data_IF_112995344492
#
_entry.id   IF_112995344492
#
_cell.length_a   1.000
_cell.length_b   1.000
_cell.length_c   1.000
_cell.angle_alpha   90.00
_cell.angle_beta   90.00
_cell.angle_gamma   90.00
#
_symmetry.space_group_name_H-M   'P 1'
#
loop_
_entity.id
_entity.type
_entity.pdbx_description
1 polymer ?
#
# COMPACT_ATOMS: atom_id res chain seq x y z
N UNK A 1 -35.74 -69.63 21.95
CA UNK A 1 -35.11 -68.96 22.31
C UNK A 1 -34.05 -68.44 21.62
N UNK A 2 -33.73 -68.13 20.42
CA UNK A 2 -32.35 -67.34 19.13
C UNK A 2 -32.09 -66.59 19.00
N UNK A 3 -30.97 -66.35 19.45
CA UNK A 3 -29.93 -65.22 19.51
C UNK A 3 -30.13 -64.21 17.99
N UNK A 4 -30.33 -63.41 17.34
CA UNK A 4 -30.11 -62.56 16.73
C UNK A 4 -28.83 -61.10 16.38
N UNK A 5 -28.39 -61.44 17.74
CA UNK A 5 -27.46 -60.23 17.48
C UNK A 5 -26.09 -60.29 16.36
N UNK A 6 -25.78 -59.92 15.22
CA UNK A 6 -24.37 -60.03 14.92
C UNK A 6 -24.68 -58.77 13.21
N UNK A 7 -25.74 -58.62 12.29
CA UNK A 7 -25.32 -57.95 11.16
C UNK A 7 -24.83 -55.94 11.62
N UNK A 8 -25.82 -55.46 12.76
CA UNK A 8 -25.78 -53.76 12.60
C UNK A 8 -24.38 -53.66 13.29
N UNK A 9 -23.76 -53.84 14.04
CA UNK A 9 -21.99 -53.20 14.68
C UNK A 9 -20.93 -53.60 13.49
N UNK A 10 -21.21 -54.61 12.34
CA UNK A 10 -20.40 -54.48 11.41
C UNK A 10 -19.93 -53.28 10.62
N UNK A 11 -21.63 -53.11 10.00
CA UNK A 11 -21.60 -51.76 9.37
C UNK A 11 -20.99 -50.19 9.68
N UNK A 12 -21.10 -50.28 10.80
CA UNK A 12 -20.51 -48.81 11.44
C UNK A 12 -19.24 -48.70 11.27
N UNK A 13 -18.49 -50.18 12.32
CA UNK A 13 -17.53 -50.57 12.03
C UNK A 13 -16.18 -50.39 10.84
N UNK A 14 -16.86 -50.65 10.06
CA UNK A 14 -16.14 -51.29 8.40
C UNK A 14 -16.06 -49.64 7.36
N UNK A 15 -16.92 -48.59 7.82
CA UNK A 15 -17.07 -47.14 7.49
C UNK A 15 -16.54 -46.20 8.06
N UNK A 16 -16.24 -46.41 9.47
CA UNK A 16 -15.30 -45.58 10.35
C UNK A 16 -13.92 -46.27 9.38
N UNK A 17 -13.38 -47.39 9.34
CA UNK A 17 -11.96 -48.04 8.73
C UNK A 17 -11.52 -47.19 7.17
N UNK A 18 -12.59 -47.11 6.43
CA UNK A 18 -12.23 -46.49 5.33
C UNK A 18 -12.49 -45.10 5.20
N UNK A 19 -13.03 -44.13 5.74
CA UNK A 19 -13.48 -42.92 6.31
C UNK A 19 -12.02 -42.28 6.59
N UNK A 20 -11.53 -42.44 7.78
CA UNK A 20 -10.15 -42.45 8.53
C UNK A 20 -8.94 -42.22 7.60
N UNK A 21 -8.12 -43.16 7.21
CA UNK A 21 -7.35 -43.24 5.97
C UNK A 21 -7.82 -42.53 4.81
N UNK A 22 -8.80 -42.48 3.91
CA UNK A 22 -9.22 -41.10 3.24
C UNK A 22 -9.13 -39.54 3.59
N UNK A 23 -9.43 -39.07 4.95
CA UNK A 23 -9.35 -37.93 5.51
C UNK A 23 -7.74 -37.73 5.36
N UNK A 24 -7.30 -38.94 6.37
CA UNK A 24 -5.65 -38.51 6.53
C UNK A 24 -4.97 -38.51 5.15
N UNK A 25 -5.44 -38.97 4.11
CA UNK A 25 -4.87 -39.35 3.07
C UNK A 25 -4.93 -37.63 2.49
N UNK A 26 -6.33 -37.04 2.49
CA UNK A 26 -6.30 -35.58 2.09
C UNK A 26 -5.53 -34.57 2.86
N UNK A 27 -5.52 -34.81 3.93
CA UNK A 27 -4.47 -33.85 4.81
C UNK A 27 -3.32 -34.14 4.69
N UNK A 28 -2.73 -35.10 3.89
CA UNK A 28 -1.30 -35.33 4.16
C UNK A 28 -0.71 -34.80 2.46
N UNK A 29 -1.76 -34.60 1.70
CA UNK A 29 -1.72 -34.32 0.37
C UNK A 29 -1.71 -33.06 0.50
N UNK A 30 -2.69 -32.27 1.05
CA UNK A 30 -2.77 -30.73 0.94
C UNK A 30 -2.03 -30.66 1.88
N UNK A 31 -1.08 -30.92 2.90
CA UNK A 31 0.61 -30.50 3.43
C UNK A 31 1.59 -30.33 2.85
N UNK A 32 1.57 -32.11 1.73
CA UNK A 32 2.54 -31.75 0.52
C UNK A 32 2.48 -31.15 -0.49
N UNK A 33 1.28 -30.46 -0.98
CA UNK A 33 1.15 -29.70 -1.93
C UNK A 33 1.68 -28.56 -1.61
N UNK A 34 0.81 -27.66 -0.23
CA UNK A 34 1.50 -26.94 0.52
C UNK A 34 2.77 -26.79 0.85
N UNK A 35 3.90 -27.12 1.00
CA UNK A 35 5.27 -26.94 1.11
C UNK A 35 6.10 -27.73 -0.66
N UNK A 36 5.22 -27.57 -1.51
CA UNK A 36 5.91 -26.93 -2.63
C UNK A 36 5.91 -25.46 -3.06
N UNK A 37 6.80 -25.19 -2.06
CA UNK A 37 6.82 -23.86 -2.78
C UNK A 37 7.90 -24.02 -4.11
N UNK A 38 7.38 -23.42 -4.97
CA UNK A 38 7.55 -22.79 -6.42
C UNK A 38 8.97 -22.79 -6.61
N UNK A 39 9.65 -23.78 -7.54
CA UNK A 39 10.98 -23.66 -7.78
C UNK A 39 11.19 -22.35 -8.08
N UNK A 40 12.09 -21.41 -7.46
CA UNK A 40 12.61 -20.43 -7.99
C UNK A 40 12.68 -20.10 -10.27
N UNK A 41 11.67 -19.42 -10.39
CA UNK A 41 12.08 -18.91 -11.74
C UNK A 41 13.44 -18.57 -12.07
N UNK A 42 13.79 -19.00 -13.42
CA UNK A 42 15.58 -18.10 -13.15
C UNK A 42 14.99 -16.76 -13.38
N UNK A 43 15.74 -16.37 -12.80
CA UNK A 43 16.04 -14.78 -12.39
C UNK A 43 15.69 -14.08 -14.09
N UNK A 44 15.12 -13.10 -14.69
CA UNK A 44 15.19 -12.42 -15.58
C UNK A 44 16.58 -11.88 -16.15
N UNK A 45 17.38 -11.45 -17.03
CA UNK A 45 18.61 -11.01 -17.51
C UNK A 45 18.76 -9.52 -16.51
N UNK A 46 19.70 -9.13 -16.15
CA UNK A 46 19.34 -7.64 -15.02
C UNK A 46 19.16 -6.78 -15.62
N UNK A 47 17.66 -6.40 -16.13
CA UNK A 47 17.11 -5.34 -16.75
C UNK A 47 18.39 -3.90 -16.37
N UNK A 48 18.94 -3.79 -17.02
CA UNK A 48 20.10 -2.18 -16.85
C UNK A 48 18.65 -1.05 -16.28
N UNK A 49 18.26 -0.87 -15.31
CA UNK A 49 17.76 0.15 -14.64
C UNK A 49 18.55 1.26 -15.17
N UNK A 50 18.17 1.91 -16.21
CA UNK A 50 18.91 2.92 -16.36
C UNK A 50 18.50 3.91 -14.96
N UNK A 51 19.85 4.40 -14.47
CA UNK A 51 19.30 5.16 -13.18
C UNK A 51 18.50 6.26 -14.47
N UNK A 52 17.34 6.43 -14.23
CA UNK A 52 16.91 8.13 -14.62
C UNK A 52 17.31 9.06 -13.76
N UNK A 53 18.17 10.21 -14.34
CA UNK A 53 18.71 10.92 -13.85
C UNK A 53 18.13 11.51 -13.10
N UNK A 54 16.56 11.70 -12.42
CA UNK A 54 15.48 12.14 -12.11
C UNK A 54 16.63 13.28 -10.93
N UNK A 55 16.09 14.01 -10.13
CA UNK A 55 16.42 14.60 -9.26
C UNK A 55 16.83 14.11 -8.13
N UNK A 56 17.54 13.61 -7.64
CA UNK A 56 18.89 13.00 -6.41
C UNK A 56 17.50 12.88 -5.38
N UNK A 57 17.72 11.60 -4.71
CA UNK A 57 16.43 11.29 -3.76
C UNK A 57 16.76 12.48 -2.15
N UNK A 58 17.82 13.53 -2.55
CA UNK A 58 18.00 14.71 -1.68
C UNK A 58 17.71 15.99 -1.90
N UNK A 59 17.28 15.89 -3.36
CA UNK A 59 15.81 17.03 -3.30
C UNK A 59 14.69 17.10 -2.93
N UNK A 60 14.06 15.56 -2.51
CA UNK A 60 12.88 15.18 -1.92
C UNK A 60 12.78 15.70 -0.50
N UNK A 61 13.68 16.78 -0.13
CA UNK A 61 13.19 18.07 1.45
C UNK A 61 12.28 19.14 -0.01
N UNK A 62 12.70 18.65 -0.99
CA UNK A 62 11.77 19.93 -2.15
C UNK A 62 10.56 20.68 -1.39
N UNK A 63 9.05 20.02 -0.64
CA UNK A 63 8.13 20.48 0.17
C UNK A 63 8.90 21.33 1.59
N UNK A 64 9.42 21.31 2.34
CA UNK A 64 10.29 22.00 3.33
C UNK A 64 10.79 23.37 2.58
N UNK A 65 11.81 23.10 1.29
CA UNK A 65 12.27 24.43 0.93
C UNK A 65 11.21 25.16 0.46
N UNK A 66 9.92 24.18 -0.25
CA UNK A 66 9.10 25.58 -0.99
C UNK A 66 7.77 26.10 0.25
N UNK A 67 8.08 26.06 1.62
CA UNK A 67 7.28 26.31 2.35
C UNK A 67 8.31 28.02 2.74
N UNK A 68 9.92 27.26 2.75
CA UNK A 68 10.09 28.76 3.69
C UNK A 68 10.25 29.85 3.04
N UNK A 69 9.96 31.10 3.87
CA UNK A 69 9.82 32.65 3.62
C UNK A 69 10.90 33.00 2.96
N UNK A 70 11.22 32.98 1.83
CA UNK A 70 12.29 33.65 1.46
C UNK A 70 12.69 33.55 0.24
N UNK A 71 12.42 32.16 -0.70
CA UNK A 71 12.91 31.85 -1.48
C UNK A 71 11.68 31.80 -3.30
N UNK A 72 10.61 32.84 -2.91
CA UNK A 72 9.91 32.97 -4.41
C UNK A 72 8.55 34.03 -3.66
N UNK A 73 8.64 34.84 -3.42
CA UNK A 73 8.37 36.55 -3.65
C UNK A 73 8.85 36.92 -4.75
N UNK A 74 8.88 36.74 -5.81
CA UNK A 74 9.36 37.55 -6.79
C UNK A 74 7.44 38.45 -6.46
N UNK A 75 7.65 39.41 -6.48
CA UNK A 75 6.16 40.04 -5.77
C UNK A 75 4.89 40.17 -7.15
N UNK A 76 3.69 40.89 -7.20
CA UNK A 76 2.81 40.63 -7.66
C UNK A 76 1.82 39.61 -7.59
N UNK A 77 1.24 39.27 -6.83
CA UNK A 77 0.00 38.57 -7.49
C UNK A 77 0.33 37.02 -7.77
N UNK A 78 1.23 36.69 -7.57
CA UNK A 78 1.86 34.81 -7.94
C UNK A 78 1.29 34.42 -7.21
N UNK A 79 1.48 32.53 -7.66
CA UNK A 79 1.07 31.42 -7.11
C UNK A 79 2.11 31.06 -5.97
N UNK A 80 1.62 30.49 -5.21
CA UNK A 80 2.45 29.98 -3.72
C UNK A 80 3.44 29.33 -4.16
N UNK A 81 4.79 29.62 -3.17
CA UNK A 81 5.92 28.19 -3.36
C UNK A 81 5.87 26.88 -3.82
N UNK A 82 4.78 26.72 -3.11
CA UNK A 82 4.18 25.47 -3.16
C UNK A 82 3.83 24.93 -4.03
N UNK A 83 2.88 25.79 -5.54
CA UNK A 83 2.27 25.57 -6.29
C UNK A 83 3.12 25.74 -7.38
N UNK A 84 3.89 26.68 -7.11
CA UNK A 84 5.20 26.61 -8.32
C UNK A 84 5.75 25.34 -8.11
N UNK A 85 6.48 24.99 -7.17
CA UNK A 85 6.97 23.47 -7.21
C UNK A 85 6.60 22.11 -7.83
N UNK A 86 5.01 22.18 -7.44
CA UNK A 86 3.77 21.28 -7.70
C UNK A 86 3.90 21.59 -9.37
N UNK A 87 3.86 23.20 -9.93
CA UNK A 87 3.33 22.92 -11.35
C UNK A 87 4.67 22.59 -12.68
N UNK A 88 5.80 22.96 -11.24
CA UNK A 88 6.96 22.59 -12.69
C UNK A 88 7.31 21.35 -12.02
N UNK A 89 6.38 20.10 -11.45
CA UNK A 89 6.95 18.56 -11.39
C UNK A 89 5.71 17.71 -11.79
N UNK A 90 4.79 18.67 -11.81
CA UNK A 90 3.39 17.72 -12.40
C UNK A 90 3.93 17.29 -14.11
N UNK A 91 4.33 17.93 -14.90
CA UNK A 91 3.99 17.67 -16.29
C UNK A 91 5.25 16.29 -16.31
N UNK A 92 6.70 16.22 -16.31
CA UNK A 92 7.76 15.69 -15.78
C UNK A 92 7.64 14.10 -15.12
N UNK A 93 7.08 14.10 -14.07
CA UNK A 93 6.65 12.93 -13.20
C UNK A 93 5.14 12.44 -13.42
N UNK A 94 4.17 13.30 -14.58
CA UNK A 94 3.16 12.60 -14.53
C UNK A 94 2.10 12.48 -13.44
N UNK A 95 1.81 13.80 -12.57
CA UNK A 95 1.36 13.56 -11.23
C UNK A 95 0.36 15.10 -11.22
N UNK A 96 -1.04 15.04 -11.11
CA UNK A 96 -1.70 16.02 -11.00
C UNK A 96 -1.29 17.05 -9.85
N UNK A 97 -0.84 18.64 -10.34
CA UNK A 97 -0.43 19.32 -9.53
C UNK A 97 -1.19 19.19 -7.59
N UNK A 98 -2.42 19.40 -8.10
CA UNK A 98 -3.25 19.26 -6.59
C UNK A 98 -2.76 17.96 -5.85
N UNK A 99 -2.43 16.62 -6.36
CA UNK A 99 -2.05 15.69 -5.77
C UNK A 99 -0.98 16.34 -5.30
N UNK A 100 0.22 16.51 -5.59
CA UNK A 100 1.57 16.84 -5.69
C UNK A 100 1.67 18.05 -4.54
N UNK A 101 0.83 19.03 -4.01
CA UNK A 101 0.42 19.77 -2.88
C UNK A 101 0.23 18.69 -2.15
N UNK A 102 -1.08 17.85 -2.23
CA UNK A 102 -1.55 17.15 -1.33
C UNK A 102 -0.42 15.93 -0.36
N UNK A 103 0.29 15.37 -1.72
CA UNK A 103 1.53 14.52 -0.81
C UNK A 103 2.64 15.07 -0.55
N UNK A 104 3.00 16.71 -0.80
CA UNK A 104 4.02 17.60 -0.08
C UNK A 104 3.30 17.81 1.33
N UNK A 105 2.44 18.53 1.61
CA UNK A 105 1.41 18.47 2.78
C UNK A 105 1.35 17.26 3.83
N UNK A 106 1.22 16.01 2.99
CA UNK A 106 1.06 14.92 3.89
C UNK A 106 2.62 14.42 4.70
N UNK A 107 3.39 14.90 3.78
CA UNK A 107 4.92 14.85 4.37
C UNK A 107 5.22 15.51 5.60
N UNK A 108 5.05 17.12 5.36
CA UNK A 108 5.21 18.06 6.10
C UNK A 108 4.00 17.85 7.47
N UNK A 109 2.97 17.43 7.42
CA UNK A 109 2.20 17.37 8.45
C UNK A 109 2.61 16.26 9.29
N UNK A 110 2.97 15.11 8.99
CA UNK A 110 3.71 14.02 9.43
C UNK A 110 5.21 13.91 10.17
N UNK A 111 5.87 14.97 9.71
CA UNK A 111 7.31 15.54 10.20
C UNK A 111 7.08 16.18 11.70
N UNK A 112 6.32 17.05 11.15
CA UNK A 112 5.80 17.68 12.60
C UNK A 112 4.86 16.84 13.95
N UNK A 113 4.18 16.07 13.47
CA UNK A 113 3.18 14.88 14.15
C UNK A 113 3.86 13.99 14.58
N UNK A 114 4.10 13.01 13.71
CA UNK A 114 5.42 12.10 14.18
C UNK A 114 6.86 12.13 13.30
N UNK A 115 7.98 12.52 14.09
CA UNK A 115 8.80 12.47 13.50
C UNK A 115 10.15 11.44 13.11
N UNK A 116 9.01 10.24 13.72
CA UNK A 116 10.03 8.86 13.49
C UNK A 116 9.69 8.08 12.80
N UNK A 117 8.54 9.02 11.79
CA UNK A 117 7.87 7.88 10.81
C UNK A 117 8.59 8.23 9.76
N UNK A 118 9.34 9.26 9.45
CA UNK A 118 10.50 9.34 8.29
C UNK A 118 9.40 8.88 6.88
N UNK A 119 8.31 9.47 6.81
CA UNK A 119 7.34 9.23 5.69
C UNK A 119 7.03 10.46 4.87
N UNK A 120 7.94 9.76 3.48
CA UNK A 120 8.45 10.80 2.74
C UNK A 120 7.11 11.10 1.09
N UNK A 121 6.66 12.86 0.69
CA UNK A 121 5.82 12.47 -0.40
C UNK A 121 5.98 11.43 -1.57
N UNK A 122 7.27 11.33 -1.37
CA UNK A 122 7.39 10.35 -2.99
C UNK A 122 6.92 8.59 -2.54
N UNK A 123 6.63 8.53 -0.94
CA UNK A 123 6.29 7.54 -0.99
C UNK A 123 4.60 7.43 -0.62
N UNK A 124 4.09 8.72 -0.50
CA UNK A 124 2.40 9.07 -0.60
C UNK A 124 2.09 9.16 -2.13
N UNK A 125 3.13 9.50 -2.88
CA UNK A 125 2.67 9.70 -4.56
C UNK A 125 2.94 8.05 -4.99
N UNK A 126 3.76 7.27 -4.60
CA UNK A 126 4.13 6.06 -4.84
C UNK A 126 2.68 5.29 -4.76
N UNK A 127 1.84 5.25 -3.16
CA UNK A 127 1.12 4.97 -2.51
C UNK A 127 -0.69 5.77 -3.77
N UNK A 128 -0.52 6.65 -3.81
CA UNK A 128 -1.69 7.18 -4.63
C UNK A 128 -1.36 6.73 -5.96
N UNK A 129 -0.48 7.03 -6.85
CA UNK A 129 -0.47 5.89 -7.95
C UNK A 129 -1.56 4.85 -8.10
N UNK A 130 -0.48 3.84 -7.64
CA UNK A 130 -1.19 2.54 -7.15
C UNK A 130 -2.77 2.45 -6.41
N UNK A 131 -3.38 3.23 -5.56
CA UNK A 131 -4.20 3.05 -5.29
C UNK A 131 -5.71 4.09 -6.13
N UNK A 132 -5.37 4.91 -7.10
CA UNK A 132 -5.91 5.93 -6.97
C UNK A 132 -5.59 6.35 -8.55
N UNK A 133 -4.98 6.32 -9.22
CA UNK A 133 -4.13 6.61 -10.47
C UNK A 133 -4.01 8.24 -9.79
N UNK A 134 -3.16 8.86 -8.97
CA UNK A 134 -3.44 9.85 -8.07
C UNK A 134 -4.67 10.88 -8.07
N UNK A 135 -5.88 9.76 -8.38
CA UNK A 135 -6.78 10.70 -8.23
C UNK A 135 -8.05 11.69 -9.54
N UNK A 136 -7.23 11.31 -10.66
CA UNK A 136 -7.52 11.75 -11.81
C UNK A 136 -9.01 11.74 -12.06
N UNK A 137 -9.81 10.33 -11.68
CA UNK A 137 -10.97 10.46 -11.91
C UNK A 137 -12.46 11.25 -10.45
N UNK A 138 -11.68 12.15 -10.19
CA UNK A 138 -12.14 13.14 -8.76
C UNK A 138 -12.14 12.32 -7.65
N UNK A 139 -10.76 11.02 -7.49
CA UNK A 139 -11.08 10.30 -6.24
C UNK A 139 -9.85 11.24 -5.66
N UNK A 140 -9.69 11.01 -3.75
CA UNK A 140 -8.96 11.20 -3.32
C UNK A 140 -7.74 10.79 -4.15
N UNK A 141 -6.46 11.43 -4.07
CA UNK A 141 -5.39 11.00 -4.38
C UNK A 141 -4.65 9.63 -4.01
N UNK A 142 -4.91 9.59 -2.66
CA UNK A 142 -4.82 8.17 -1.91
C UNK A 142 -5.58 7.35 -1.98
N UNK A 143 -6.87 7.07 -2.42
CA UNK A 143 -8.27 6.11 -2.22
C UNK A 143 -8.98 6.05 -1.48
N UNK A 144 -8.78 6.76 -0.22
CA UNK A 144 -9.43 6.46 1.23
C UNK A 144 -11.14 6.55 0.80
N UNK A 145 -11.09 5.54 1.81
CA UNK A 145 -13.02 5.95 2.20
C UNK A 145 -12.93 6.56 2.58
N UNK A 146 -14.57 6.99 3.29
CA UNK A 146 -14.98 8.11 4.04
C UNK A 146 -15.05 7.46 5.50
N UNK A 147 -14.75 5.64 5.61
CA UNK A 147 -14.33 5.39 7.40
C UNK A 147 -13.22 5.48 7.74
N UNK A 148 -11.63 5.62 6.88
CA UNK A 148 -11.04 6.12 7.07
C UNK A 148 -10.63 7.64 7.01
N UNK A 149 -11.33 8.49 6.18
CA UNK A 149 -10.93 9.72 6.38
C UNK A 149 -11.92 9.99 7.61
N UNK A 150 -12.63 9.35 8.28
CA UNK A 150 -13.46 9.93 9.70
C UNK A 150 -12.44 9.51 10.95
N UNK A 151 -11.49 8.18 10.37
CA UNK A 151 -10.73 7.86 11.68
C UNK A 151 -9.21 8.58 11.52
N UNK A 152 -8.49 8.83 10.54
CA UNK A 152 -7.03 9.32 10.27
C UNK A 152 -7.45 11.31 9.88
N UNK A 153 -8.54 11.45 9.78
CA UNK A 153 -8.65 13.25 8.99
C UNK A 153 -9.48 13.30 7.73
N UNK A 154 -9.58 14.49 7.18
CA UNK A 154 -10.03 15.11 6.39
C UNK A 154 -9.53 15.25 5.21
N UNK A 155 -7.87 15.41 5.41
CA UNK A 155 -7.13 15.60 4.48
C UNK A 155 -6.23 14.38 4.37
N UNK A 156 -7.25 13.46 2.61
CA UNK A 156 -6.79 12.57 2.55
C UNK A 156 -4.79 12.52 2.99
N UNK A 157 -4.25 12.59 1.78
CA UNK A 157 -2.87 13.01 2.17
C UNK A 157 -2.17 12.22 3.38
N UNK A 158 -2.82 13.76 5.07
CA UNK A 158 -2.50 13.00 5.78
C UNK A 158 -2.47 12.24 6.76
N UNK A 159 -4.33 11.88 6.29
CA UNK A 159 -5.21 10.98 6.97
C UNK A 159 -4.30 9.52 6.45
N UNK A 160 -4.33 9.20 5.21
CA UNK A 160 -3.74 7.64 4.44
C UNK A 160 -1.76 8.20 5.25
N UNK A 161 -0.94 9.17 5.60
CA UNK A 161 -0.11 8.86 6.22
C UNK A 161 -0.15 9.14 7.56
N UNK A 162 -1.24 9.23 8.45
CA UNK A 162 -1.16 8.33 9.72
C UNK A 162 -1.16 7.03 9.87
N UNK A 163 -2.54 6.61 8.56
CA UNK A 163 -2.51 4.84 8.78
C UNK A 163 -0.99 4.29 8.49
N UNK A 164 -0.25 4.65 7.31
CA UNK A 164 0.82 4.53 6.79
C UNK A 164 2.03 4.57 8.04
N UNK A 165 1.99 5.56 8.65
CA UNK A 165 3.01 5.56 10.22
C UNK A 165 2.54 4.93 10.95
N UNK A 166 1.01 4.39 11.23
CA UNK A 166 0.67 3.50 12.09
C UNK A 166 0.87 2.10 11.54
N UNK A 167 1.62 1.98 10.59
CA UNK A 167 1.89 0.29 10.50
C UNK A 167 1.53 -0.41 9.28
N UNK A 168 0.33 0.45 8.76
CA UNK A 168 -0.35 0.15 7.31
C UNK A 168 -1.17 -0.75 7.07
N UNK A 169 -1.18 -1.23 8.62
CA UNK A 169 -2.51 -2.50 8.80
C UNK A 169 -3.90 -2.24 8.22
N UNK A 170 -4.37 -0.87 8.35
CA UNK A 170 -5.39 -0.31 8.55
C UNK A 170 -5.57 -0.10 7.05
N UNK A 171 -5.43 -0.56 6.02
CA UNK A 171 -5.10 0.49 4.68
C UNK A 171 -5.79 -0.91 3.85
N UNK A 172 -6.18 -2.10 3.79
CA UNK A 172 -7.24 -3.34 3.63
C UNK A 172 -8.77 -3.13 3.44
#
# INVERSE_FOLDING_TARGET
>A
MTTKQTSWARGAALRGLVALPLVAGLVTAGWLLADRSPEPAPAPPPVVREAVSGPSVLEVSAPVKAQEPGQGASGQGGKSPLQQWADQLAGPLDIPADALIGYANGELALRGEDPSCHLSWVTLAGVGSAASNHGRDGANPLGLTAAQAKKYGANAPVAAGRALCAGGTDLG
#
